data_IF_506818317612
#
_entry.id   IF_506818317612
#
_cell.length_a   1.000
_cell.length_b   1.000
_cell.length_c   1.000
_cell.angle_alpha   90.00
_cell.angle_beta   90.00
_cell.angle_gamma   90.00
#
_symmetry.space_group_name_H-M   'P 1'
#
loop_
_entity.id
_entity.type
_entity.pdbx_description
1 polymer ?
#
# COMPACT_ATOMS: atom_id res chain seq x y z
N UNK A 1 -67.08 23.70 35.95
CA UNK A 1 -66.32 22.84 36.04
C UNK A 1 -65.53 22.63 34.63
N UNK A 2 -64.51 23.55 34.55
CA UNK A 2 -63.27 23.60 33.67
C UNK A 2 -62.20 22.59 33.93
N UNK A 3 -62.01 21.88 33.52
CA UNK A 3 -61.14 20.26 33.26
C UNK A 3 -59.97 21.33 32.38
N UNK A 4 -59.31 21.86 32.47
CA UNK A 4 -57.68 22.37 31.91
C UNK A 4 -56.70 20.76 31.82
N UNK A 5 -57.04 20.30 30.46
CA UNK A 5 -55.88 19.30 29.78
C UNK A 5 -55.34 19.94 29.84
N UNK A 6 -53.84 19.48 30.57
CA UNK A 6 -52.43 19.54 30.13
C UNK A 6 -52.20 18.76 28.82
N UNK A 7 -51.79 19.49 27.90
CA UNK A 7 -51.05 18.22 26.95
C UNK A 7 -49.13 18.67 27.27
N UNK A 8 -49.03 17.59 27.76
CA UNK A 8 -47.07 17.22 27.90
C UNK A 8 -46.97 16.97 26.18
N UNK A 9 -46.25 18.11 25.75
CA UNK A 9 -45.63 17.81 24.71
C UNK A 9 -44.37 17.01 25.14
N UNK A 10 -44.30 15.78 25.01
CA UNK A 10 -43.10 15.03 24.95
C UNK A 10 -42.18 15.39 23.35
N UNK A 11 -41.32 16.32 23.25
CA UNK A 11 -40.28 16.50 22.32
C UNK A 11 -39.45 15.85 22.76
N UNK A 12 -39.65 14.54 21.61
CA UNK A 12 -38.63 13.47 21.51
C UNK A 12 -37.39 14.58 20.51
N UNK A 13 -35.89 14.21 21.17
CA UNK A 13 -34.90 15.19 20.57
C UNK A 13 -34.43 13.66 20.28
N UNK A 14 -33.94 13.81 18.35
CA UNK A 14 -33.66 12.44 17.82
C UNK A 14 -32.14 12.85 17.75
N UNK A 15 -31.19 12.27 18.32
CA UNK A 15 -30.07 12.51 18.50
C UNK A 15 -29.40 11.59 17.41
N UNK A 16 -29.16 12.65 16.32
CA UNK A 16 -28.39 11.97 15.24
C UNK A 16 -27.16 11.67 15.38
N UNK A 17 -26.47 10.67 15.61
CA UNK A 17 -24.89 10.62 16.32
C UNK A 17 -24.58 10.43 14.64
N UNK A 18 -24.00 11.71 14.18
CA UNK A 18 -23.14 11.45 12.78
C UNK A 18 -21.93 10.79 13.35
N UNK A 19 -21.89 9.44 12.64
CA UNK A 19 -20.31 8.84 13.11
C UNK A 19 -19.67 9.22 11.47
N UNK A 20 -18.85 10.19 12.14
CA UNK A 20 -17.88 10.60 11.16
C UNK A 20 -16.78 9.54 11.08
N UNK A 21 -17.19 9.10 9.62
CA UNK A 21 -15.97 8.10 9.19
C UNK A 21 -14.65 9.69 8.92
N UNK A 22 -13.85 8.83 10.01
CA UNK A 22 -12.43 9.04 9.83
C UNK A 22 -11.74 8.45 8.61
N UNK A 23 -11.88 9.18 7.12
CA UNK A 23 -11.11 8.64 5.95
C UNK A 23 -9.57 7.92 6.44
N UNK A 24 -10.03 6.66 6.59
CA UNK A 24 -8.56 5.95 6.75
C UNK A 24 -7.29 6.62 5.99
N UNK A 25 -6.28 7.06 6.22
CA UNK A 25 -5.05 6.94 5.62
C UNK A 25 -4.44 6.21 4.49
N UNK A 26 -4.40 6.41 3.49
CA UNK A 26 -4.30 5.03 2.62
C UNK A 26 -3.11 4.49 2.69
N UNK A 27 -2.81 3.07 2.78
CA UNK A 27 -1.06 2.49 3.19
C UNK A 27 -0.55 2.55 2.30
N UNK A 28 -1.05 2.80 0.13
CA UNK A 28 -0.12 2.81 -0.19
C UNK A 28 -0.69 3.73 -1.24
N UNK A 29 0.17 4.31 -2.32
CA UNK A 29 -0.67 4.88 -3.60
C UNK A 29 -0.41 4.43 -4.84
N UNK A 30 -1.55 4.36 -4.99
CA UNK A 30 -1.67 4.04 -6.89
C UNK A 30 -1.01 4.95 -7.73
N UNK A 31 0.22 4.29 -8.71
CA UNK A 31 0.51 4.63 -10.13
C UNK A 31 -0.57 4.39 -11.11
N UNK A 32 -0.88 3.78 -11.11
CA UNK A 32 -1.90 2.91 -11.96
C UNK A 32 -2.76 1.90 -11.37
N UNK A 33 -3.82 1.36 -12.05
CA UNK A 33 -4.78 0.59 -11.78
C UNK A 33 -3.47 -1.24 -11.25
N UNK A 34 -2.76 -1.31 -11.97
CA UNK A 34 -1.78 -2.44 -11.94
C UNK A 34 -0.34 -2.12 -10.86
N UNK A 35 -0.12 -1.20 -10.45
CA UNK A 35 0.89 -0.98 -9.41
C UNK A 35 0.61 -0.04 -8.73
N UNK A 36 0.92 -0.32 -7.20
CA UNK A 36 0.58 0.71 -5.72
C UNK A 36 2.34 1.28 -5.87
N UNK A 37 2.70 1.92 -4.71
CA UNK A 37 3.92 2.04 -3.96
C UNK A 37 3.49 2.53 -2.67
N UNK A 38 4.37 2.16 -1.84
CA UNK A 38 4.35 2.24 0.09
C UNK A 38 5.78 2.30 0.11
N UNK A 39 5.88 3.34 1.79
CA UNK A 39 6.66 3.47 2.59
C UNK A 39 7.37 2.70 3.39
N UNK A 40 7.64 3.36 4.38
CA UNK A 40 8.04 2.86 5.66
C UNK A 40 7.28 1.69 6.20
N UNK A 41 7.87 0.45 6.08
CA UNK A 41 7.55 -1.17 6.98
C UNK A 41 7.44 -0.93 8.07
N UNK A 42 6.17 -1.61 8.67
CA UNK A 42 5.58 -2.33 10.04
C UNK A 42 5.21 -3.85 9.41
N UNK A 43 5.49 -4.31 10.20
CA UNK A 43 4.68 -6.43 10.37
C UNK A 43 3.15 -6.05 9.97
N UNK A 44 2.64 -5.08 10.78
CA UNK A 44 0.86 -4.86 10.83
C UNK A 44 -0.03 -4.02 9.66
N UNK A 45 1.21 -3.43 9.36
CA UNK A 45 1.15 -2.14 8.09
C UNK A 45 0.77 -3.36 6.69
N UNK A 46 1.91 -4.40 6.82
CA UNK A 46 2.05 -5.06 5.56
C UNK A 46 0.85 -6.26 5.97
N UNK A 47 0.90 -6.67 7.05
CA UNK A 47 -0.76 -7.32 6.97
C UNK A 47 -1.87 -6.88 6.84
N UNK A 48 -1.96 -5.74 6.56
CA UNK A 48 -3.19 -4.70 5.90
C UNK A 48 -3.03 -4.70 5.04
N UNK A 49 -2.33 -4.14 4.42
CA UNK A 49 -1.95 -4.49 2.77
C UNK A 49 -2.17 -5.57 2.25
N UNK A 50 -1.88 -6.84 2.49
CA UNK A 50 -2.07 -7.79 2.01
C UNK A 50 -3.55 -8.33 2.05
N UNK A 51 -4.27 -7.82 2.69
CA UNK A 51 -5.41 -8.02 3.26
C UNK A 51 -6.44 -7.10 1.52
N UNK A 52 -5.76 -6.25 0.87
CA UNK A 52 -5.94 -4.99 0.05
C UNK A 52 -6.00 -5.61 -1.74
N UNK A 53 -6.00 -7.20 -1.84
CA UNK A 53 -6.16 -7.41 -3.08
C UNK A 53 -5.03 -7.20 -4.23
N UNK A 54 -3.73 -6.88 -3.72
CA UNK A 54 -2.31 -7.27 -4.35
C UNK A 54 -2.53 -8.87 -4.65
N UNK A 55 -1.35 -9.06 -5.60
CA UNK A 55 -1.24 -10.44 -5.97
C UNK A 55 0.13 -10.85 -5.81
N UNK A 56 1.22 -9.35 -6.02
CA UNK A 56 2.70 -9.68 -5.86
C UNK A 56 3.28 -8.42 -5.22
N UNK A 57 4.30 -8.49 -4.67
CA UNK A 57 5.00 -7.67 -3.84
C UNK A 57 6.33 -7.67 -4.27
N UNK A 58 7.19 -6.45 -4.68
CA UNK A 58 8.74 -6.43 -4.74
C UNK A 58 9.03 -5.22 -3.59
N UNK A 59 9.59 -5.61 -2.65
CA UNK A 59 10.57 -4.94 -1.96
C UNK A 59 12.19 -4.26 -2.86
N UNK A 60 11.95 -3.41 -2.90
CA UNK A 60 13.05 -2.29 -3.37
C UNK A 60 13.92 -1.68 -2.17
N UNK A 61 13.91 -1.39 -0.75
CA UNK A 61 14.51 -1.24 0.23
C UNK A 61 15.64 -1.94 0.65
N UNK A 62 16.73 -1.95 0.64
CA UNK A 62 17.62 -2.89 1.15
C UNK A 62 17.46 -2.83 2.80
N UNK A 63 17.56 -4.15 3.15
CA UNK A 63 17.38 -4.97 4.62
C UNK A 63 17.82 -3.81 5.97
N UNK A 64 19.56 -3.83 5.31
CA UNK A 64 20.71 -3.05 6.44
C UNK A 64 20.57 -1.79 6.22
N UNK A 65 19.44 -1.25 5.23
CA UNK A 65 19.61 0.30 5.40
C UNK A 65 18.85 1.29 6.60
N UNK A 66 19.86 1.86 6.93
CA UNK A 66 19.40 2.17 8.16
C UNK A 66 18.08 3.17 8.52
N UNK A 67 16.89 2.35 9.43
CA UNK A 67 15.84 2.58 9.92
C UNK A 67 15.12 1.81 9.41
N UNK A 68 15.07 0.86 8.54
CA UNK A 68 14.57 -0.18 8.26
C UNK A 68 14.21 -1.09 9.28
N UNK A 69 12.79 -1.40 9.52
CA UNK A 69 12.14 -1.84 10.32
C UNK A 69 12.02 -3.54 10.13
N UNK A 70 11.66 -3.75 8.99
CA UNK A 70 11.42 -5.01 8.22
C UNK A 70 12.48 -5.76 7.46
N UNK A 71 12.92 -7.24 7.77
CA UNK A 71 13.42 -7.41 6.51
C UNK A 71 12.48 -8.12 5.38
N UNK A 72 13.22 -8.31 4.29
CA UNK A 72 12.31 -9.04 2.77
C UNK A 72 12.05 -10.33 3.46
N UNK A 73 12.59 -10.91 4.42
CA UNK A 73 12.46 -12.20 4.53
C UNK A 73 10.55 -12.54 5.42
N UNK A 74 11.12 -11.49 6.57
CA UNK A 74 10.22 -11.44 7.38
C UNK A 74 8.46 -11.08 6.49
N UNK A 75 8.94 -10.10 5.51
CA UNK A 75 7.46 -9.54 4.73
C UNK A 75 7.31 -10.79 3.99
N UNK A 76 7.98 -11.45 3.34
CA UNK A 76 8.13 -12.68 2.77
C UNK A 76 7.35 -13.76 3.22
N UNK A 77 7.39 -13.78 4.75
CA UNK A 77 6.37 -14.90 5.31
C UNK A 77 5.29 -14.66 5.38
N UNK A 78 4.94 -13.33 5.65
CA UNK A 78 3.66 -12.88 5.82
C UNK A 78 2.81 -12.86 4.31
N UNK A 79 3.34 -12.44 3.34
CA UNK A 79 2.73 -12.51 1.89
C UNK A 79 2.31 -13.93 1.44
N UNK A 80 3.29 -14.83 1.50
CA UNK A 80 3.16 -16.15 1.95
C UNK A 80 1.59 -16.58 2.10
N UNK A 81 1.53 -16.56 3.31
CA UNK A 81 -0.01 -16.95 4.23
C UNK A 81 -0.95 -16.21 3.02
N UNK A 82 -0.77 -15.18 2.63
CA UNK A 82 -2.45 -14.66 1.68
C UNK A 82 -1.62 -15.15 0.39
N UNK A 83 -1.17 -16.01 0.03
CA UNK A 83 -0.69 -16.66 -1.51
C UNK A 83 -0.38 -15.77 -2.44
N UNK A 84 0.47 -14.60 -1.59
CA UNK A 84 1.14 -13.48 -2.76
C UNK A 84 2.65 -13.43 -3.24
N UNK A 85 3.26 -13.59 -3.83
CA UNK A 85 4.45 -13.81 -4.16
C UNK A 85 5.37 -12.08 -3.69
N UNK A 86 6.04 -12.61 -3.40
CA UNK A 86 7.19 -11.27 -3.25
C UNK A 86 8.64 -11.61 -3.45
N UNK A 87 9.00 -10.82 -3.97
CA UNK A 87 10.56 -10.66 -5.00
C UNK A 87 11.12 -9.64 -4.15
N UNK A 88 12.76 -9.73 -3.38
CA UNK A 88 13.48 -8.92 -2.84
C UNK A 88 14.20 -8.41 -4.27
N UNK A 89 14.47 -7.37 -4.81
CA UNK A 89 14.71 -6.38 -5.19
C UNK A 89 15.45 -5.20 -4.92
N UNK A 90 16.82 -5.23 -4.09
CA UNK A 90 17.36 -4.29 -3.20
C UNK A 90 17.92 -3.57 -4.23
N UNK A 91 17.67 -2.23 -3.86
CA UNK A 91 18.22 -0.98 -4.85
C UNK A 91 18.53 0.19 -3.60
N UNK A 92 19.66 0.75 -3.77
CA UNK A 92 19.87 1.74 -3.62
C UNK A 92 19.47 3.12 -3.86
N UNK A 93 19.28 3.76 -2.55
CA UNK A 93 18.71 4.90 -2.83
C UNK A 93 19.89 6.33 -3.92
N UNK A 94 19.20 6.88 -4.99
CA UNK A 94 19.94 7.88 -5.32
C UNK A 94 20.90 7.25 -6.36
N UNK A 95 20.90 6.05 -6.70
CA UNK A 95 21.85 5.14 -7.37
C UNK A 95 21.20 3.86 -8.25
N UNK A 96 20.08 5.02 -8.85
CA UNK A 96 19.39 3.27 -9.48
C UNK A 96 20.07 3.48 -10.64
N UNK A 97 20.70 2.24 -11.40
CA UNK A 97 21.23 1.73 -12.26
C UNK A 97 20.53 1.25 -13.47
N UNK A 98 21.12 0.74 -14.65
CA UNK A 98 20.08 0.65 -15.72
C UNK A 98 19.93 -0.82 -15.30
N UNK A 99 20.54 -1.46 -14.83
CA UNK A 99 20.18 -2.90 -14.77
C UNK A 99 19.09 -3.06 -13.56
N UNK A 100 19.49 -1.83 -12.60
CA UNK A 100 18.13 -1.73 -11.91
C UNK A 100 16.91 -1.87 -12.52
N UNK A 101 16.77 -1.02 -13.69
CA UNK A 101 15.67 -0.51 -14.65
C UNK A 101 15.36 -1.88 -14.90
N UNK A 102 16.13 -2.16 -15.52
CA UNK A 102 15.85 -3.68 -16.66
C UNK A 102 15.26 -4.95 -15.59
N UNK A 103 16.09 -4.98 -14.75
CA UNK A 103 15.39 -6.60 -13.79
C UNK A 103 14.34 -6.37 -13.20
N UNK A 104 13.92 -4.72 -12.69
CA UNK A 104 12.40 -4.14 -12.12
C UNK A 104 11.09 -4.20 -13.71
N UNK A 105 11.76 -4.35 -14.43
CA UNK A 105 10.28 -4.08 -15.82
C UNK A 105 10.29 -6.10 -16.05
N UNK A 106 11.63 -7.06 -15.71
CA UNK A 106 11.59 -8.42 -15.99
C UNK A 106 10.46 -8.75 -14.94
N UNK A 107 10.51 -8.29 -13.91
CA UNK A 107 9.71 -8.81 -12.61
C UNK A 107 8.10 -8.19 -12.72
N UNK A 108 8.06 -7.09 -13.51
CA UNK A 108 6.82 -6.42 -13.57
C UNK A 108 6.19 -7.36 -14.54
N UNK A 109 6.63 -7.29 -15.75
CA UNK A 109 6.35 -8.17 -16.78
C UNK A 109 5.67 -9.78 -16.37
N UNK A 110 6.60 -10.28 -15.34
CA UNK A 110 6.25 -11.61 -15.13
C UNK A 110 5.32 -12.00 -13.89
N UNK A 111 4.76 -10.71 -12.98
CA UNK A 111 4.40 -11.15 -12.03
C UNK A 111 2.79 -10.78 -12.08
N UNK A 112 1.95 -11.71 -11.54
CA UNK A 112 0.35 -11.39 -11.06
C UNK A 112 0.36 -9.85 -11.03
N UNK A 113 -0.83 -8.92 -11.28
CA UNK A 113 -1.30 -7.69 -10.93
C UNK A 113 -2.15 -7.77 -10.29
N UNK A 114 -2.41 -6.74 -9.35
CA UNK A 114 -2.13 -5.67 -9.21
C UNK A 114 -0.44 -6.17 -8.41
N UNK A 115 0.50 -5.31 -8.34
CA UNK A 115 2.21 -5.03 -7.43
C UNK A 115 2.49 -4.35 -6.93
N UNK A 116 2.29 -4.43 -5.52
CA UNK A 116 3.21 -3.39 -4.32
C UNK A 116 4.15 -3.19 -4.31
N UNK A 117 4.93 -2.41 -4.73
CA UNK A 117 6.36 -1.93 -4.55
C UNK A 117 6.59 -1.11 -2.94
N UNK A 118 7.64 -2.00 -2.12
CA UNK A 118 8.35 -1.40 -0.95
C UNK A 118 9.54 -0.71 -1.24
N UNK A 119 9.53 0.62 -0.44
CA UNK A 119 10.71 1.31 -0.41
C UNK A 119 11.14 1.90 0.63
N UNK A 120 11.92 3.05 1.10
CA UNK A 120 11.48 3.85 2.53
C UNK A 120 10.54 5.16 2.31
N UNK A 121 10.18 5.29 1.37
CA UNK A 121 8.78 6.63 0.78
C UNK A 121 8.22 6.58 -0.40
N UNK A 122 8.24 5.45 -1.10
CA UNK A 122 7.62 5.13 -2.41
C UNK A 122 7.82 5.98 -3.63
N UNK A 123 9.24 6.88 -3.07
CA UNK A 123 10.12 7.25 -4.30
C UNK A 123 10.52 6.62 -5.38
N UNK A 124 12.00 6.33 -4.71
CA UNK A 124 12.52 4.56 -5.58
C UNK A 124 12.10 4.35 -6.31
N UNK A 125 10.73 3.47 -6.09
CA UNK A 125 9.94 2.45 -6.47
C UNK A 125 9.51 2.82 -7.77
N UNK A 126 9.08 4.74 -7.41
CA UNK A 126 8.37 4.96 -8.29
C UNK A 126 9.10 5.50 -9.46
N UNK A 127 10.36 5.83 -9.32
CA UNK A 127 11.58 6.49 -9.59
C UNK A 127 11.67 4.95 -10.81
N UNK A 128 11.84 3.77 -10.44
CA UNK A 128 12.41 2.51 -11.02
C UNK A 128 11.38 2.54 -12.02
N UNK A 129 9.68 2.50 -11.93
CA UNK A 129 8.71 1.90 -12.52
C UNK A 129 8.91 2.94 -14.23
N UNK A 130 8.61 4.89 -13.77
CA UNK A 130 8.56 5.43 -14.85
C UNK A 130 10.23 5.58 -15.43
N UNK A 131 10.95 5.21 -15.07
CA UNK A 131 12.44 4.79 -15.62
C UNK A 131 12.65 3.46 -16.83
N UNK A 132 11.93 2.33 -15.99
CA UNK A 132 11.21 1.35 -16.81
C UNK A 132 10.17 1.57 -18.28
N UNK A 133 9.04 2.52 -17.45
CA UNK A 133 8.03 2.69 -18.42
C UNK A 133 8.53 3.54 -19.80
N UNK A 134 9.49 4.74 -19.46
CA UNK A 134 9.90 5.97 -20.50
C UNK A 134 11.03 4.71 -21.41
N UNK A 135 11.21 4.05 -20.87
CA UNK A 135 12.54 2.79 -21.74
C UNK A 135 11.82 1.81 -22.55
N UNK A 136 10.34 2.27 -22.56
CA UNK A 136 9.38 1.10 -23.41
C UNK A 136 9.69 -0.24 -22.67
N UNK A 137 10.13 -0.76 -21.18
CA UNK A 137 10.78 -1.71 -21.66
C UNK A 137 8.96 -2.99 -20.40
N UNK A 138 8.38 -1.61 -20.32
CA UNK A 138 7.02 -2.74 -19.61
C UNK A 138 5.77 -3.15 -20.68
N UNK A 139 5.10 -4.29 -20.31
CA UNK A 139 4.31 -5.08 -21.05
C UNK A 139 2.90 -4.40 -20.19
N UNK A 140 2.21 -3.64 -21.21
CA UNK A 140 0.92 -2.96 -20.90
C UNK A 140 -0.45 -3.49 -21.58
#
# INVERSE_FOLDING_TARGET
MTKHLIQVFFSLVLFTSTSMCLADVPLSTALNEKISVTGQMTTDKFKSLMQQGFKSVIVNRPDHEQGNLTSANELRGIAEKSRISLIYQPVSSGQISETDVQEFAKYYNSLPKPILLVCKSGSRSTVLFNQAKSAGLLNE
#
